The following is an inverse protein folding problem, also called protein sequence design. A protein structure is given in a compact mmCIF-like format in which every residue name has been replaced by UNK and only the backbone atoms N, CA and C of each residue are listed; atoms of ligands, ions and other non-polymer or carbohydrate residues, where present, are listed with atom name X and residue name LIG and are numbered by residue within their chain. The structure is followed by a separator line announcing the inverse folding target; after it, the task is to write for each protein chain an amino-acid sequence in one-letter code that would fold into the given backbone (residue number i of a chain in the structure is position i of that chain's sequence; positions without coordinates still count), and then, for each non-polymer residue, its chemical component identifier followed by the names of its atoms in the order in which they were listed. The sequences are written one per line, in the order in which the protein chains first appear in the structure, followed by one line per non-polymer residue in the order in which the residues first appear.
data_IF_113379562896
#
_entry.id   IF_113379562896
#
_cell.length_a   1.000
_cell.length_b   1.000
_cell.length_c   1.000
_cell.angle_alpha   90.00
_cell.angle_beta   90.00
_cell.angle_gamma   90.00
#
_symmetry.space_group_name_H-M   'P 1'
#
loop_
_entity.id
_entity.type
_entity.pdbx_description
1 polymer ?
#
# COMPACT_ATOMS: atom_id res chain seq x y z
N UNK A 1 -0.64 1.83 -7.91
CA UNK A 1 -0.34 0.27 -8.28
C UNK A 1 -1.33 -0.50 -8.68
N UNK A 2 -0.95 -1.31 -9.65
CA UNK A 2 -1.97 -2.04 -10.62
C UNK A 2 -2.18 -3.56 -9.79
N UNK A 3 -3.05 -3.72 -8.95
CA UNK A 3 -3.31 -4.77 -8.85
C UNK A 3 -4.78 -5.82 -9.39
N UNK A 4 -4.82 -5.43 -10.79
CA UNK A 4 -5.71 -6.06 -11.95
C UNK A 4 -5.25 -7.45 -11.45
N UNK A 5 -3.69 -7.89 -11.76
CA UNK A 5 -3.35 -9.15 -11.99
C UNK A 5 -3.57 -9.79 -10.30
N UNK A 6 -4.05 -9.36 -9.54
CA UNK A 6 -3.97 -9.98 -8.25
C UNK A 6 -5.62 -10.09 -7.86
N UNK A 7 -5.99 -10.01 -9.51
CA UNK A 7 -7.73 -9.58 -9.23
C UNK A 7 -8.69 -8.32 -8.59
N UNK A 8 -7.50 -7.51 -8.01
CA UNK A 8 -8.61 -6.29 -7.61
C UNK A 8 -8.35 -5.20 -8.62
N UNK A 9 -9.56 -4.29 -8.54
CA UNK A 9 -9.50 -3.16 -9.62
C UNK A 9 -9.71 -1.82 -8.99
N UNK A 10 -9.06 -0.79 -9.48
CA UNK A 10 -8.94 0.42 -8.42
C UNK A 10 -10.15 1.04 -9.16
N UNK A 11 -10.96 1.58 -7.64
CA UNK A 11 -12.35 1.74 -7.93
C UNK A 11 -12.40 3.32 -7.22
N UNK A 12 -11.51 3.83 -6.47
CA UNK A 12 -11.50 5.32 -6.23
C UNK A 12 -10.26 5.44 -6.20
N UNK A 13 -10.17 7.22 -5.69
CA UNK A 13 -8.65 7.46 -5.02
C UNK A 13 -9.24 9.43 -5.11
N UNK A 14 -8.28 9.25 -3.48
CA UNK A 14 -8.79 10.94 -3.47
C UNK A 14 -7.67 11.26 -2.50
N UNK A 15 -7.38 12.31 -2.12
CA UNK A 15 -6.53 13.01 -1.32
C UNK A 15 -6.91 13.62 -0.45
N UNK A 16 -6.42 13.37 1.07
CA UNK A 16 -7.02 13.40 2.27
C UNK A 16 -6.21 14.65 3.21
N UNK A 17 -6.75 15.45 4.10
CA UNK A 17 -5.83 16.17 4.72
C UNK A 17 -5.03 15.37 5.86
N UNK A 18 -3.95 15.23 5.76
CA UNK A 18 -3.13 14.54 7.22
C UNK A 18 -2.32 15.64 7.53
N UNK A 19 -1.69 14.78 8.88
CA UNK A 19 -1.31 16.04 10.08
C UNK A 19 0.08 16.47 9.31
N UNK A 20 1.26 15.59 8.21
CA UNK A 20 2.29 16.40 8.03
C UNK A 20 2.21 16.09 6.11
N UNK A 21 0.45 16.66 5.99
CA UNK A 21 0.41 17.01 4.79
C UNK A 21 -0.40 16.21 4.07
N UNK A 22 -0.89 16.22 2.56
CA UNK A 22 -1.89 15.36 2.45
C UNK A 22 -1.70 13.86 1.94
N UNK A 23 -3.00 12.99 2.28
CA UNK A 23 -2.62 11.41 2.10
C UNK A 23 -3.52 10.96 0.87
N UNK A 24 -2.65 10.11 0.28
CA UNK A 24 -3.64 9.98 -0.84
C UNK A 24 -3.93 8.58 -0.59
N UNK A 25 -5.16 8.30 -0.86
CA UNK A 25 -6.12 7.32 -0.80
C UNK A 25 -6.52 6.63 -1.73
N UNK A 26 -6.01 5.22 -2.24
CA UNK A 26 -6.53 4.43 -3.62
C UNK A 26 -7.53 2.93 -3.29
N UNK A 27 -8.69 3.21 -3.72
CA UNK A 27 -9.47 2.06 -3.49
C UNK A 27 -9.29 1.05 -4.06
N UNK A 28 -9.22 0.08 -3.69
CA UNK A 28 -9.65 -1.63 -5.07
C UNK A 28 -10.88 -2.53 -4.23
N UNK A 29 -11.41 -2.93 -5.20
CA UNK A 29 -12.13 -3.93 -4.91
C UNK A 29 -12.10 -5.02 -5.73
N UNK A 30 -12.25 -6.88 -5.49
CA UNK A 30 -12.22 -7.87 -6.37
C UNK A 30 -13.44 -7.96 -6.78
N UNK A 31 -13.74 -9.06 -7.63
CA UNK A 31 -15.17 -9.43 -8.10
C UNK A 31 -16.16 -10.09 -7.49
N UNK A 32 -15.74 -10.12 -5.97
CA UNK A 32 -16.48 -10.63 -4.89
C UNK A 32 -16.88 -9.56 -4.23
N UNK A 33 -16.60 -8.22 -4.43
CA UNK A 33 -16.85 -7.21 -3.38
C UNK A 33 -15.62 -6.97 -2.12
N UNK A 34 -14.68 -7.56 -2.37
CA UNK A 34 -13.73 -7.42 -1.48
C UNK A 34 -12.84 -6.55 -1.46
N UNK A 35 -12.94 -5.57 -0.18
CA UNK A 35 -12.47 -4.29 -0.53
C UNK A 35 -10.70 -4.31 -0.05
N UNK A 36 -9.93 -3.33 -0.77
CA UNK A 36 -8.56 -2.95 -0.45
C UNK A 36 -8.55 -1.38 -0.17
N UNK A 37 -7.73 -0.76 0.66
CA UNK A 37 -7.12 0.39 0.72
C UNK A 37 -5.76 0.48 0.64
N UNK A 38 -5.35 1.27 -0.10
CA UNK A 38 -3.89 2.08 0.52
C UNK A 38 -3.75 3.47 0.65
N UNK A 39 -3.10 3.76 1.59
CA UNK A 39 -3.32 5.00 1.96
C UNK A 39 -1.46 5.38 1.75
N UNK A 40 -0.64 6.21 1.25
CA UNK A 40 0.17 6.68 0.65
C UNK A 40 0.19 8.38 1.17
N UNK A 41 1.59 8.27 2.40
CA UNK A 41 1.62 9.63 3.12
C UNK A 41 3.07 9.69 2.79
N UNK A 42 3.31 11.46 2.64
CA UNK A 42 4.78 11.87 2.38
C UNK A 42 5.11 12.02 3.61
N UNK A 43 5.60 11.59 4.60
CA UNK A 43 6.46 11.72 5.60
C UNK A 43 8.02 12.14 5.75
N UNK A 44 7.82 13.66 6.42
CA UNK A 44 9.05 14.22 5.94
C UNK A 44 10.20 13.67 7.77
N UNK A 45 9.30 13.05 8.21
CA UNK A 45 10.15 13.29 9.83
C UNK A 45 10.85 11.83 9.84
N UNK A 46 10.78 11.18 9.34
CA UNK A 46 11.42 10.22 9.34
C UNK A 46 12.05 9.35 8.31
N UNK A 47 13.57 9.05 8.47
CA UNK A 47 14.40 8.21 6.75
C UNK A 47 13.83 7.16 7.27
N UNK A 48 13.91 6.41 8.23
CA UNK A 48 14.04 5.46 8.30
C UNK A 48 13.58 4.22 7.75
N UNK A 49 14.25 3.24 6.98
CA UNK A 49 13.15 2.63 6.33
C UNK A 49 12.93 1.28 7.29
N UNK A 50 11.66 1.14 7.46
CA UNK A 50 11.23 -0.42 7.77
C UNK A 50 10.69 -1.46 7.16
N UNK A 51 10.58 -2.37 7.88
CA UNK A 51 10.32 -3.89 7.00
C UNK A 51 8.68 -3.67 7.50
N UNK A 52 8.13 -4.44 6.96
CA UNK A 52 6.80 -4.59 6.83
C UNK A 52 6.22 -5.02 7.95
N UNK A 53 5.30 -4.09 8.90
CA UNK A 53 4.75 -4.45 9.79
C UNK A 53 3.24 -4.75 9.81
N UNK A 54 2.88 -5.82 10.66
CA UNK A 54 1.23 -5.97 10.32
C UNK A 54 0.76 -5.85 11.96
N UNK A 55 -0.62 -4.91 11.45
CA UNK A 55 -1.66 -5.05 12.93
C UNK A 55 -2.91 -5.42 12.43
N UNK A 56 -3.67 -5.44 13.51
CA UNK A 56 -5.14 -6.02 13.21
C UNK A 56 -6.00 -5.33 14.07
N UNK A 57 -6.87 -4.50 13.60
CA UNK A 57 -8.14 -4.30 14.72
C UNK A 57 -9.34 -5.01 13.78
N UNK A 58 -10.16 -5.75 14.79
CA UNK A 58 -11.35 -6.27 14.31
C UNK A 58 -10.86 -7.25 13.43
N UNK A 59 -11.85 -7.00 12.47
CA UNK A 59 -11.54 -7.70 10.96
C UNK A 59 -10.87 -7.31 10.06
N UNK A 60 -9.86 -6.10 10.43
CA UNK A 60 -9.37 -5.48 9.40
C UNK A 60 -7.80 -5.88 9.11
N UNK A 61 -7.04 -6.29 8.67
CA UNK A 61 -5.72 -6.72 8.82
C UNK A 61 -5.10 -5.63 7.88
N UNK A 62 -3.71 -5.18 8.82
CA UNK A 62 -2.85 -3.91 7.97
C UNK A 62 -1.99 -4.40 8.00
N UNK A 63 -0.64 -4.41 7.03
CA UNK A 63 0.58 -3.93 6.62
C UNK A 63 1.11 -2.36 6.40
N UNK A 64 2.32 -2.43 6.81
CA UNK A 64 2.60 -0.65 7.00
C UNK A 64 3.83 -0.80 6.61
N UNK A 65 4.63 -0.20 6.23
CA UNK A 65 5.82 0.04 6.12
C UNK A 65 6.30 1.30 5.65
N UNK A 66 7.94 1.73 5.40
CA UNK A 66 8.36 3.35 5.58
C UNK A 66 9.25 3.24 4.29
N UNK A 67 9.14 3.34 3.45
CA UNK A 67 10.27 3.56 2.22
C UNK A 67 10.43 5.29 1.69
N UNK A 68 11.80 5.17 2.30
CA UNK A 68 12.26 6.69 2.28
C UNK A 68 11.42 8.12 2.84
N UNK A 69 11.13 8.85 2.51
CA UNK A 69 10.25 9.80 2.84
C UNK A 69 8.39 9.53 2.66
N UNK A 70 8.18 8.31 2.41
CA UNK A 70 6.95 8.14 2.19
C UNK A 70 6.65 6.57 3.09
N UNK A 71 5.20 6.92 3.79
CA UNK A 71 4.49 5.86 4.49
C UNK A 71 3.47 5.39 3.83
N UNK A 72 3.52 3.46 3.91
CA UNK A 72 2.04 3.37 3.19
C UNK A 72 1.45 2.51 4.09
N UNK A 73 0.21 2.15 3.67
CA UNK A 73 -0.58 1.25 4.63
C UNK A 73 -1.10 0.65 3.90
N UNK A 74 -1.77 -0.66 3.69
CA UNK A 74 -2.14 -1.53 2.59
C UNK A 74 -3.10 -2.06 4.07
N UNK A 75 -4.70 -1.81 3.73
CA UNK A 75 -5.81 -2.69 4.76
C UNK A 75 -6.87 -3.09 4.40
N UNK A 76 -7.48 -4.65 4.80
CA UNK A 76 -8.26 -4.83 3.95
C UNK A 76 -8.85 -6.28 5.24
N UNK A 77 -10.03 -6.88 4.80
CA UNK A 77 -10.46 -7.56 5.71
C UNK A 77 -9.81 -8.99 4.99
N UNK A 78 -8.74 -8.91 3.97
CA UNK A 78 -8.55 -10.60 3.72
C UNK A 78 -8.09 -11.19 4.56
N UNK A 79 -7.48 -12.29 4.62
CA UNK A 79 -6.21 -13.15 5.08
C UNK A 79 -5.34 -12.54 5.61
N UNK A 80 -4.35 -12.92 6.57
CA UNK A 80 -2.64 -12.09 6.58
C UNK A 80 -1.88 -12.32 5.13
N UNK A 81 -1.95 -13.59 4.95
CA UNK A 81 -1.03 -14.23 3.76
C UNK A 81 -1.65 -13.56 2.53
N UNK A 82 -3.30 -13.43 2.27
CA UNK A 82 -3.11 -12.91 1.20
C UNK A 82 -2.90 -11.19 1.44
N UNK A 83 -3.26 -10.68 1.94
CA UNK A 83 -3.00 -9.12 1.99
C UNK A 83 -1.24 -9.01 2.46
N UNK A 84 -0.62 -9.98 2.82
CA UNK A 84 0.65 -9.67 2.49
C UNK A 84 1.33 -9.88 1.00
N UNK A 85 0.80 -11.02 0.71
CA UNK A 85 0.92 -10.85 -1.26
C UNK A 85 1.26 -9.95 -1.81
N UNK A 86 -0.42 -9.29 -1.53
CA UNK A 86 -0.58 -8.00 -2.26
C UNK A 86 0.23 -6.75 -1.72
N UNK A 87 0.42 -6.58 -0.45
CA UNK A 87 1.46 -5.66 0.14
C UNK A 87 2.63 -5.86 -0.77
N UNK A 88 2.91 -6.84 -1.12
CA UNK A 88 4.47 -7.33 -1.56
C UNK A 88 4.11 -7.16 -3.05
N UNK A 89 3.48 -7.17 -3.88
CA UNK A 89 3.27 -6.42 -4.78
C UNK A 89 3.50 -4.93 -5.06
N UNK A 90 2.73 -4.53 -4.20
CA UNK A 90 2.57 -2.76 -4.32
C UNK A 90 3.89 -2.23 -3.94
N UNK A 91 4.75 -3.45 -3.08
CA UNK A 91 5.67 -2.93 -2.73
C UNK A 91 7.07 -3.16 -3.96
N UNK A 92 6.71 -3.86 -4.78
CA UNK A 92 7.52 -4.47 -5.72
C UNK A 92 7.40 -2.56 -6.75
N UNK A 93 5.81 -2.26 -6.90
CA UNK A 93 5.48 -1.49 -7.79
C UNK A 93 6.36 -0.07 -7.76
N UNK A 94 6.63 0.10 -6.43
CA UNK A 94 6.41 1.66 -5.89
C UNK A 94 8.12 1.57 -5.55
N UNK A 95 8.67 0.21 -6.19
CA UNK A 95 10.70 0.40 -5.30
C UNK A 95 11.06 0.77 -7.21
N UNK A 96 11.83 2.17 -7.24
CA UNK A 96 12.20 2.00 -8.26
C UNK A 96 13.45 1.10 -9.00
N UNK A 97 12.91 0.26 -10.12
CA UNK A 97 13.67 -0.76 -10.89
C UNK A 97 15.16 0.16 -11.31
N UNK A 98 16.23 -0.55 -11.25
CA UNK A 98 17.16 -0.43 -10.83
C UNK A 98 17.53 -0.35 -12.58
N UNK A 99 18.32 0.63 -13.01
CA UNK A 99 18.18 1.33 -14.36
C UNK A 99 18.92 -0.37 -15.35
N UNK A 100 18.50 -0.12 -16.44
CA UNK A 100 18.32 -0.95 -17.50
C UNK A 100 20.19 -1.04 -17.44
N UNK A 101 21.01 -2.20 -18.04
CA UNK A 101 22.32 -2.47 -17.61
C UNK A 101 22.49 -1.38 -18.95
N UNK A 102 23.50 -0.55 -18.90
CA UNK A 102 23.80 -0.14 -20.24
C UNK A 102 24.18 -1.32 -21.56
N UNK A 103 24.18 -1.00 -22.37
CA UNK A 103 24.40 -1.70 -23.11
C UNK A 103 25.71 -1.32 -24.50
#
# INVERSE_FOLDING_TARGET
PKLAPLGYDLIGGRLLPGQSGPVAQFMYQDAAGQRLTLYVSHDQVQNSETGFRFAQEGKVNVFYWIDGQFGYALSGGVPRAELSRIASSVYEQLVPLPPAPSR
#
